data_IF_853526368554
#
_entry.id   IF_853526368554
#
_cell.length_a   1.000
_cell.length_b   1.000
_cell.length_c   1.000
_cell.angle_alpha   90.00
_cell.angle_beta   90.00
_cell.angle_gamma   90.00
#
_symmetry.space_group_name_H-M   'P 1'
#
loop_
_entity.id
_entity.type
_entity.pdbx_description
1 polymer ?
#
# COMPACT_ATOMS: atom_id res chain seq x y z
N UNK A 1 -32.32 16.57 23.02
CA UNK A 1 -31.79 15.43 22.03
C UNK A 1 -30.47 14.86 21.16
N UNK A 2 -29.88 14.28 21.54
CA UNK A 2 -28.67 14.04 20.82
C UNK A 2 -27.60 14.43 21.46
N UNK A 3 -26.62 13.03 21.98
CA UNK A 3 -25.08 13.43 21.94
C UNK A 3 -24.19 13.25 20.78
N UNK A 4 -23.33 14.55 20.83
CA UNK A 4 -22.03 14.62 20.18
C UNK A 4 -21.14 14.59 21.40
N UNK A 5 -20.09 13.93 20.52
CA UNK A 5 -19.10 14.05 21.32
C UNK A 5 -18.51 12.76 22.17
N UNK A 6 -18.10 11.76 21.44
CA UNK A 6 -17.17 10.30 21.74
C UNK A 6 -16.54 9.26 21.00
N UNK A 7 -15.68 10.33 19.96
CA UNK A 7 -14.83 9.61 19.21
C UNK A 7 -13.46 10.08 19.41
N UNK A 8 -12.22 9.53 19.79
CA UNK A 8 -10.84 10.12 19.54
C UNK A 8 -9.99 9.72 20.36
N UNK A 9 -10.23 8.75 20.98
CA UNK A 9 -9.42 8.04 22.43
C UNK A 9 -8.78 6.68 22.48
N UNK A 10 -9.51 5.46 22.44
CA UNK A 10 -9.12 4.45 21.89
C UNK A 10 -8.22 3.81 21.03
N UNK A 11 -8.35 4.40 19.96
CA UNK A 11 -7.24 3.76 18.80
C UNK A 11 -6.14 4.51 18.45
N UNK A 12 -6.36 6.07 19.46
CA UNK A 12 -4.22 6.68 18.97
C UNK A 12 -3.80 6.03 20.25
N UNK A 13 -4.58 6.07 21.40
CA UNK A 13 -4.13 5.46 22.43
C UNK A 13 -3.74 4.12 22.06
N UNK A 14 -4.02 3.25 21.65
CA UNK A 14 -3.66 1.90 20.97
C UNK A 14 -2.31 1.76 19.86
N UNK A 15 -2.47 2.64 19.47
CA UNK A 15 -1.19 2.93 18.53
C UNK A 15 -0.18 3.26 18.59
N UNK A 16 -0.43 4.71 19.96
CA UNK A 16 0.83 5.02 20.98
C UNK A 16 1.39 3.70 21.75
N UNK A 17 0.40 3.44 22.76
CA UNK A 17 0.89 2.04 23.08
C UNK A 17 1.72 0.98 22.11
N UNK A 18 1.11 0.45 20.99
CA UNK A 18 1.28 -0.24 19.95
C UNK A 18 3.29 0.10 19.44
N UNK A 19 3.62 1.26 19.27
CA UNK A 19 4.23 2.26 19.23
C UNK A 19 5.48 1.93 19.95
N UNK A 20 4.99 1.85 21.64
CA UNK A 20 5.80 1.67 23.16
C UNK A 20 6.24 0.49 22.90
N UNK A 21 5.14 -0.64 22.45
CA UNK A 21 5.28 -2.19 22.72
C UNK A 21 4.76 -2.96 21.59
N UNK A 22 5.78 -3.64 20.35
CA UNK A 22 5.02 -3.98 19.79
C UNK A 22 5.07 -5.40 19.63
N UNK A 23 4.69 -6.27 20.85
CA UNK A 23 4.44 -7.84 21.33
C UNK A 23 2.97 -7.61 21.83
N UNK A 24 2.12 -6.62 21.99
CA UNK A 24 1.12 -6.52 22.42
C UNK A 24 -0.43 -7.30 20.81
N UNK A 25 0.35 -7.29 19.39
CA UNK A 25 -0.73 -6.74 18.24
C UNK A 25 -1.75 -8.34 18.70
N UNK A 26 -1.23 -9.23 19.14
CA UNK A 26 -2.61 -10.51 19.37
C UNK A 26 -3.91 -9.90 20.01
N UNK A 27 -3.40 -9.27 20.80
CA UNK A 27 -4.58 -8.86 21.67
C UNK A 27 -5.80 -7.37 21.34
N UNK A 28 -4.72 -6.96 20.62
CA UNK A 28 -5.65 -5.56 19.77
C UNK A 28 -6.88 -5.81 18.73
N UNK A 29 -6.51 -6.86 18.32
CA UNK A 29 -7.90 -7.60 17.10
C UNK A 29 -9.34 -7.03 17.58
N UNK A 30 -9.68 -7.14 18.48
CA UNK A 30 -10.91 -7.23 18.69
C UNK A 30 -11.46 -5.26 19.60
N UNK A 31 -9.77 -4.36 19.65
CA UNK A 31 -10.41 -3.17 20.30
C UNK A 31 -10.34 -2.03 19.18
N UNK A 32 -9.50 -2.12 18.29
CA UNK A 32 -9.58 -1.16 17.45
C UNK A 32 -10.34 -1.17 16.10
N UNK A 33 -11.04 0.17 16.28
CA UNK A 33 -12.04 -0.09 14.76
C UNK A 33 -10.95 0.99 13.46
N UNK A 34 -11.35 0.03 12.52
CA UNK A 34 -10.46 -0.06 11.38
C UNK A 34 -10.51 2.14 11.31
N UNK A 35 -11.44 2.59 11.28
CA UNK A 35 -11.71 4.07 11.56
C UNK A 35 -10.13 5.22 12.38
N UNK A 36 -9.82 4.60 13.18
CA UNK A 36 -8.83 5.01 14.17
C UNK A 36 -7.55 4.85 13.72
N UNK A 37 -7.27 3.51 13.06
CA UNK A 37 -6.10 3.13 12.46
C UNK A 37 -5.64 4.34 11.24
N UNK A 38 -6.66 4.82 10.13
CA UNK A 38 -6.95 5.79 9.13
C UNK A 38 -6.66 6.75 9.93
N UNK A 39 -6.77 7.00 10.97
CA UNK A 39 -7.55 8.48 11.84
C UNK A 39 -5.62 8.96 12.22
N UNK A 40 -4.97 7.79 12.80
CA UNK A 40 -4.26 8.13 13.61
C UNK A 40 -3.17 8.07 12.19
N UNK A 41 -2.88 7.84 11.08
CA UNK A 41 -1.91 7.83 10.21
C UNK A 41 -2.10 9.38 9.57
N UNK A 42 -3.30 9.33 9.72
CA UNK A 42 -3.74 11.42 8.90
C UNK A 42 -3.27 12.37 10.32
N UNK A 43 -3.35 12.09 11.49
CA UNK A 43 -2.96 12.98 12.67
C UNK A 43 -1.46 12.84 13.34
N UNK A 44 -0.93 11.70 13.17
CA UNK A 44 0.85 11.37 13.02
C UNK A 44 1.44 11.40 11.99
N UNK A 45 1.18 11.73 10.52
CA UNK A 45 1.66 11.63 9.18
C UNK A 45 3.24 12.64 9.01
N UNK A 46 3.15 13.76 9.60
CA UNK A 46 4.16 14.43 9.71
C UNK A 46 5.02 14.58 11.25
N UNK A 47 4.52 13.86 12.34
CA UNK A 47 5.50 13.87 13.32
C UNK A 47 5.88 12.56 13.92
N UNK A 48 5.56 11.60 13.74
CA UNK A 48 5.69 10.35 14.38
C UNK A 48 5.51 8.97 13.18
N UNK A 49 7.01 9.00 12.54
CA UNK A 49 6.93 7.59 11.38
C UNK A 49 6.64 6.45 12.25
N UNK A 50 6.75 6.14 13.44
CA UNK A 50 6.75 5.28 14.44
C UNK A 50 5.17 4.26 14.19
N UNK A 51 4.67 5.37 14.48
CA UNK A 51 3.02 5.38 14.47
C UNK A 51 2.42 5.10 13.23
N UNK A 52 2.81 5.38 11.73
CA UNK A 52 2.63 5.44 10.67
C UNK A 52 3.49 3.79 10.06
N UNK A 53 4.40 3.45 10.44
CA UNK A 53 4.74 2.04 10.41
C UNK A 53 3.99 0.78 11.17
N UNK A 54 3.65 0.92 12.23
CA UNK A 54 2.40 0.27 12.98
C UNK A 54 1.07 0.25 12.73
N UNK A 55 0.80 1.18 12.17
CA UNK A 55 -0.63 1.72 11.72
C UNK A 55 -0.89 0.97 10.03
N UNK A 56 0.24 1.05 9.15
CA UNK A 56 0.18 0.42 7.92
C UNK A 56 0.22 -1.45 8.49
N UNK A 57 1.01 -1.53 9.48
CA UNK A 57 0.95 -2.92 9.51
C UNK A 57 -0.17 -3.25 10.16
N UNK A 58 -0.64 -2.47 10.93
CA UNK A 58 -2.38 -2.94 11.31
C UNK A 58 -3.16 -2.63 10.13
N UNK A 59 -2.84 -2.02 9.15
CA UNK A 59 -4.04 -2.00 8.14
C UNK A 59 -4.07 -3.48 7.08
N UNK A 60 -2.76 -3.60 7.17
CA UNK A 60 -1.95 -5.22 6.49
C UNK A 60 -2.49 -6.20 6.68
N UNK A 61 -2.85 -6.70 8.51
CA UNK A 61 -3.05 -7.80 9.24
C UNK A 61 -4.79 -7.26 9.18
N UNK A 62 -5.23 -6.25 9.09
CA UNK A 62 -7.05 -6.32 9.20
C UNK A 62 -7.29 -6.22 7.70
N UNK A 63 -6.40 -6.14 6.67
CA UNK A 63 -7.01 -6.27 5.42
C UNK A 63 -7.33 -7.69 4.81
N UNK A 64 -6.76 -8.34 5.61
CA UNK A 64 -6.52 -9.83 5.86
C UNK A 64 -8.46 -10.75 5.37
N UNK A 65 -9.15 -9.42 6.62
CA UNK A 65 -10.39 -9.82 6.86
C UNK A 65 -11.36 -9.33 5.91
N UNK A 66 -12.24 -9.38 5.35
CA UNK A 66 -13.12 -9.02 3.94
C UNK A 66 -14.36 -8.28 4.73
N UNK A 67 -14.38 -7.73 5.98
CA UNK A 67 -15.12 -7.09 6.62
C UNK A 67 -14.35 -5.91 7.10
N UNK A 68 -13.32 -6.13 7.87
CA UNK A 68 -12.74 -4.79 7.74
C UNK A 68 -11.85 -4.81 6.80
N UNK A 69 -11.53 -5.54 5.46
CA UNK A 69 -11.02 -4.72 4.26
C UNK A 69 -12.22 -3.88 3.48
N UNK A 70 -13.54 -3.76 3.80
CA UNK A 70 -14.25 -3.04 3.02
C UNK A 70 -14.58 -1.47 4.16
N UNK A 71 -14.30 -1.72 5.40
CA UNK A 71 -13.97 -0.94 6.40
C UNK A 71 -13.25 0.46 6.31
N UNK A 72 -11.79 -0.07 5.60
CA UNK A 72 -10.74 0.29 5.84
C UNK A 72 -11.15 1.18 4.17
N UNK A 73 -11.50 0.92 3.33
CA UNK A 73 -11.80 1.00 2.00
C UNK A 73 -13.17 2.30 1.98
N UNK A 74 -13.94 2.10 2.60
CA UNK A 74 -15.09 3.14 3.15
C UNK A 74 -14.96 4.24 3.71
N UNK A 75 -13.38 4.12 4.98
CA UNK A 75 -12.97 5.27 5.55
C UNK A 75 -11.70 6.11 4.68
N UNK A 76 -11.57 5.54 3.45
CA UNK A 76 -10.49 6.24 2.61
C UNK A 76 -9.19 5.76 3.27
N UNK A 77 -8.85 4.43 3.53
CA UNK A 77 -7.21 3.60 4.03
C UNK A 77 -6.59 3.92 2.92
N UNK A 78 -6.92 3.42 1.21
CA UNK A 78 -6.25 3.67 0.49
C UNK A 78 -5.46 4.44 0.11
N UNK A 79 -6.23 6.01 0.45
CA UNK A 79 -5.94 7.12 0.22
C UNK A 79 -4.82 7.66 0.97
N UNK A 80 -5.31 7.57 2.68
CA UNK A 80 -4.35 7.52 3.38
C UNK A 80 -2.77 6.58 3.60
N UNK A 81 -2.78 5.36 3.41
CA UNK A 81 -1.62 4.57 2.92
C UNK A 81 -0.80 5.76 2.09
N UNK A 82 -1.47 5.71 0.59
CA UNK A 82 -0.43 6.55 -0.49
C UNK A 82 -0.13 7.84 0.46
N UNK A 83 -0.64 8.50 1.51
CA UNK A 83 -0.16 9.59 1.68
C UNK A 83 1.09 9.43 2.90
N UNK A 84 0.98 8.24 3.03
CA UNK A 84 2.34 7.87 4.16
C UNK A 84 3.17 7.52 3.26
N UNK A 85 3.49 6.53 2.50
CA UNK A 85 4.19 6.20 1.56
C UNK A 85 4.63 7.71 0.82
N UNK A 86 3.62 8.76 0.27
CA UNK A 86 4.15 10.07 -0.15
C UNK A 86 5.39 10.62 0.79
N UNK A 87 5.24 10.50 2.31
CA UNK A 87 5.51 11.42 3.32
C UNK A 87 6.72 10.89 3.42
N UNK A 88 7.38 9.25 3.76
CA UNK A 88 7.84 9.00 3.85
C UNK A 88 9.06 7.80 2.96
N UNK A 89 9.19 8.76 1.93
CA UNK A 89 9.88 7.82 0.94
C UNK A 89 11.21 6.92 1.23
N UNK A 90 12.08 7.75 1.86
CA UNK A 90 13.39 7.27 2.28
C UNK A 90 12.67 5.86 3.53
N UNK A 91 12.01 5.66 4.06
CA UNK A 91 11.47 5.31 5.14
C UNK A 91 11.00 3.28 4.72
N UNK A 92 12.08 2.51 4.34
CA UNK A 92 11.98 0.94 3.88
C UNK A 92 10.95 0.62 4.69
N UNK A 93 10.95 0.70 5.71
CA UNK A 93 9.69 -0.42 7.08
C UNK A 93 8.51 0.40 6.60
N UNK A 94 8.15 1.29 6.41
CA UNK A 94 6.58 2.12 5.89
C UNK A 94 6.62 2.05 4.38
N UNK A 95 7.47 1.99 3.83
CA UNK A 95 7.07 1.36 2.53
C UNK A 95 6.91 0.29 2.19
N UNK A 96 7.77 -0.53 2.89
CA UNK A 96 7.09 -2.04 3.21
C UNK A 96 5.62 -2.58 3.14
N UNK A 97 5.48 -1.62 4.52
CA UNK A 97 3.90 -1.88 5.28
C UNK A 97 2.90 -1.48 4.44
N UNK A 98 3.66 -0.22 3.98
CA UNK A 98 2.15 -0.06 2.82
C UNK A 98 2.17 0.23 2.14
N UNK A 99 2.99 -0.86 1.03
CA UNK A 99 2.63 -1.69 -0.14
C UNK A 99 1.64 -3.13 0.42
N UNK A 100 2.39 -3.59 1.76
CA UNK A 100 1.48 -4.65 1.75
C UNK A 100 0.41 -4.63 2.02
N UNK A 101 -0.54 -3.39 2.82
CA UNK A 101 -1.54 -3.08 2.96
C UNK A 101 -2.28 -2.88 1.65
N UNK A 102 -1.27 -1.56 0.68
CA UNK A 102 -1.99 -1.28 -0.60
C UNK A 102 -2.18 -2.62 -1.55
N UNK A 103 -1.67 -3.90 -1.81
CA UNK A 103 -1.89 -4.97 -2.79
C UNK A 103 -3.10 -5.83 -1.67
N UNK A 104 -3.84 -5.91 -0.57
CA UNK A 104 -4.44 -6.09 0.03
C UNK A 104 -6.01 -5.89 -0.40
N UNK A 105 -6.02 -3.99 -0.65
CA UNK A 105 -6.93 -3.51 -0.83
C UNK A 105 -7.37 -2.72 -1.88
N UNK A 106 -6.06 -2.66 -3.16
CA UNK A 106 -6.71 -2.77 -4.57
C UNK A 106 -7.80 -3.64 -4.90
N UNK A 107 -8.07 -4.91 -4.64
CA UNK A 107 -8.94 -5.57 -5.40
C UNK A 107 -10.54 -4.89 -5.39
N UNK A 108 -10.72 -3.84 -4.04
CA UNK A 108 -11.92 -3.19 -3.54
C UNK A 108 -12.05 -1.58 -4.52
N UNK A 109 -10.68 -1.65 -5.18
CA UNK A 109 -10.71 0.01 -5.98
C UNK A 109 -10.24 -0.46 -7.09
N UNK A 110 -11.10 0.59 -8.56
CA UNK A 110 -11.21 0.70 -9.66
C UNK A 110 -10.81 2.17 -10.04
N UNK A 111 -10.47 3.20 -8.97
CA UNK A 111 -9.95 4.28 -9.23
C UNK A 111 -8.96 4.93 -9.58
N UNK A 112 -8.85 5.49 -11.47
CA UNK A 112 -7.73 5.66 -11.74
C UNK A 112 -6.30 6.40 -11.18
N UNK A 113 -7.36 7.22 -10.85
CA UNK A 113 -6.81 8.73 -9.52
C UNK A 113 -5.57 7.42 -8.85
N UNK A 114 -6.13 7.00 -8.17
CA UNK A 114 -5.52 6.09 -7.56
C UNK A 114 -4.43 5.25 -7.72
N UNK A 115 -4.09 4.78 -9.04
CA UNK A 115 -3.45 4.25 -9.78
C UNK A 115 -2.46 4.96 -10.04
N UNK A 116 -2.51 6.24 -10.57
CA UNK A 116 -1.73 7.45 -11.04
C UNK A 116 -0.93 7.85 -10.16
N UNK A 117 -1.71 8.01 -8.24
CA UNK A 117 -0.54 7.84 -7.43
C UNK A 117 0.38 6.66 -6.85
N UNK A 118 -0.38 5.62 -7.20
CA UNK A 118 0.54 4.64 -6.74
C UNK A 118 1.67 4.58 -7.99
N UNK A 119 1.69 4.71 -9.11
CA UNK A 119 2.81 4.77 -10.31
C UNK A 119 3.83 5.52 -9.52
N UNK A 120 3.33 6.76 -9.34
CA UNK A 120 4.46 8.13 -8.55
C UNK A 120 5.62 7.47 -7.33
N UNK A 121 4.20 6.93 -6.40
CA UNK A 121 5.37 5.87 -5.17
C UNK A 121 5.89 5.18 -5.58
N UNK A 122 5.23 4.18 -6.30
CA UNK A 122 5.96 3.12 -6.94
C UNK A 122 7.25 3.97 -7.38
N UNK A 123 7.06 4.41 -8.65
CA UNK A 123 8.85 4.81 -8.77
C UNK A 123 9.70 5.94 -8.44
N UNK A 124 9.07 6.30 -7.39
CA UNK A 124 10.02 6.93 -5.98
C UNK A 124 10.51 5.65 -5.14
N UNK A 125 10.31 4.63 -4.88
CA UNK A 125 10.30 3.74 -4.16
C UNK A 125 11.54 2.96 -4.71
N UNK A 126 11.03 2.66 -6.08
CA UNK A 126 12.21 2.15 -6.97
C UNK A 126 13.75 2.46 -7.08
N UNK A 127 13.38 4.21 -6.72
CA UNK A 127 14.91 5.12 -7.20
C UNK A 127 15.47 4.89 -5.58
N UNK A 128 14.56 4.74 -4.43
CA UNK A 128 15.23 4.84 -2.98
C UNK A 128 15.48 3.72 -2.57
N UNK A 129 15.24 2.94 -3.26
CA UNK A 129 15.23 1.40 -2.49
C UNK A 129 15.79 0.28 -3.21
N UNK A 130 16.37 0.19 -4.42
CA UNK A 130 16.83 -0.73 -4.99
C UNK A 130 17.59 -1.50 -4.27
N UNK A 131 18.48 -1.00 -3.19
CA UNK A 131 18.81 -1.73 -2.74
C UNK A 131 18.56 -3.33 -1.77
N UNK A 132 16.73 -2.78 -1.61
CA UNK A 132 16.45 -3.41 -0.51
C UNK A 132 15.14 -4.44 -1.31
N UNK A 133 15.48 -5.46 -1.89
CA UNK A 133 14.52 -5.97 -2.37
C UNK A 133 13.41 -6.76 -1.66
N UNK A 134 13.06 -6.38 -0.31
CA UNK A 134 11.66 -6.90 0.47
C UNK A 134 10.85 -6.01 -0.30
N UNK A 135 11.38 -4.20 -0.31
CA UNK A 135 10.46 -3.42 -0.60
C UNK A 135 9.89 -3.10 -1.97
N UNK A 136 11.04 -3.61 -2.68
CA UNK A 136 10.94 -4.03 -4.36
C UNK A 136 9.78 -4.86 -4.56
N UNK A 137 10.09 -6.37 -3.87
CA UNK A 137 8.92 -7.06 -3.96
C UNK A 137 7.43 -7.04 -3.82
N UNK A 138 7.37 -6.23 -2.26
CA UNK A 138 6.15 -6.05 -1.97
C UNK A 138 5.64 -4.53 -3.11
N UNK A 139 6.22 -3.57 -3.64
CA UNK A 139 5.58 -2.42 -4.13
C UNK A 139 5.36 -3.32 -5.70
N UNK A 140 6.02 -4.29 -6.27
CA UNK A 140 5.77 -4.67 -7.58
C UNK A 140 4.02 -5.48 -7.34
N UNK A 141 4.04 -6.16 -5.91
CA UNK A 141 2.88 -7.39 -5.85
C UNK A 141 1.79 -6.07 -5.78
N UNK A 142 1.71 -5.23 -4.82
CA UNK A 142 0.60 -4.18 -5.29
C UNK A 142 0.45 -3.79 -6.90
N UNK A 143 1.22 -3.72 -7.32
CA UNK A 143 0.95 -3.14 -9.01
C UNK A 143 0.69 -4.40 -9.95
N UNK A 144 0.41 -5.40 -9.31
CA UNK A 144 0.32 -6.67 -9.92
C UNK A 144 -1.09 -6.51 -9.64
N UNK A 145 -1.72 -6.39 -8.32
CA UNK A 145 -2.60 -6.07 -8.19
C UNK A 145 -4.01 -4.98 -8.38
N UNK A 146 -3.03 -3.79 -9.25
CA UNK A 146 -3.41 -2.94 -10.12
C UNK A 146 -3.94 -3.67 -11.69
N UNK A 147 -3.00 -4.18 -11.96
CA UNK A 147 -2.96 -4.55 -13.57
C UNK A 147 -4.55 -5.80 -13.20
N UNK A 148 -4.81 -5.98 -12.73
CA UNK A 148 -5.74 -6.92 -13.11
C UNK A 148 -7.06 -6.11 -13.37
N UNK A 149 -7.21 -4.64 -13.14
CA UNK A 149 -8.10 -3.89 -13.91
C UNK A 149 -7.20 -3.06 -15.43
N UNK A 150 -8.40 -3.53 -16.30
CA UNK A 150 -7.73 -2.57 -17.78
C UNK A 150 -7.83 -1.30 -18.00
N UNK A 151 -8.39 -0.43 -16.94
CA UNK A 151 -7.74 0.86 -17.30
C UNK A 151 -6.77 1.35 -16.46
N UNK A 152 -6.40 0.81 -15.71
CA UNK A 152 -5.11 0.79 -14.07
C UNK A 152 -4.30 0.50 -15.41
N UNK A 153 -4.47 -1.10 -15.88
CA UNK A 153 -3.29 -1.22 -16.32
C UNK A 153 -2.76 -0.86 -17.68
N UNK A 154 -3.94 -0.47 -18.84
CA UNK A 154 -3.26 0.87 -19.47
C UNK A 154 -2.57 1.73 -19.31
N UNK A 155 -2.85 2.76 -18.08
CA UNK A 155 -2.36 3.85 -17.69
C UNK A 155 -1.00 3.63 -16.92
N UNK A 156 -1.02 2.21 -16.23
CA UNK A 156 0.44 1.68 -15.83
C UNK A 156 1.44 1.60 -17.27
N UNK A 157 1.00 0.88 -18.53
CA UNK A 157 1.61 0.37 -19.37
C UNK A 157 2.24 1.45 -20.19
N UNK A 158 1.28 2.91 -19.54
CA UNK A 158 1.58 4.20 -21.20
C UNK A 158 2.88 5.10 -19.96
N UNK A 159 3.02 4.24 -18.46
CA UNK A 159 3.74 5.34 -17.71
C UNK A 159 5.49 4.79 -18.10
N UNK A 160 5.96 5.41 -16.86
CA UNK A 160 7.64 4.69 -17.13
C UNK A 160 7.97 3.55 -16.20
N UNK A 161 6.86 3.28 -15.86
CA UNK A 161 6.57 1.56 -15.01
C UNK A 161 7.31 0.56 -16.19
N UNK A 162 7.04 0.19 -17.16
CA UNK A 162 7.98 -0.64 -18.04
C UNK A 162 9.47 -0.50 -17.75
N UNK A 163 9.60 0.99 -17.81
CA UNK A 163 11.18 1.30 -17.67
C UNK A 163 11.93 0.64 -16.32
N UNK A 164 10.79 1.51 -15.49
CA UNK A 164 11.52 0.82 -14.37
C UNK A 164 11.57 -0.16 -14.05
N UNK A 165 10.45 -1.63 -14.40
CA UNK A 165 11.09 -3.11 -14.31
C UNK A 165 12.18 -3.51 -15.25
N UNK A 166 12.43 -2.88 -16.22
CA UNK A 166 13.42 -3.18 -17.07
C UNK A 166 14.86 -2.60 -16.25
N UNK A 167 15.09 -1.73 -15.51
CA UNK A 167 15.39 -1.52 -14.37
C UNK A 167 15.92 -2.45 -13.43
N UNK A 168 15.05 -2.50 -12.88
CA UNK A 168 15.20 -3.64 -11.87
C UNK A 168 15.61 -4.98 -12.07
N UNK A 169 14.86 -5.52 -13.20
CA UNK A 169 15.87 -6.42 -13.64
C UNK A 169 17.07 -6.59 -14.25
N UNK A 170 17.96 -5.94 -14.62
CA UNK A 170 19.13 -5.14 -14.87
C UNK A 170 19.82 -5.35 -13.66
N UNK A 171 19.35 -4.88 -12.39
CA UNK A 171 20.88 -4.36 -11.26
C UNK A 171 20.20 -5.53 -10.66
N UNK A 172 19.57 -6.33 -10.37
CA UNK A 172 18.88 -7.40 -9.43
C UNK A 172 18.98 -8.17 -10.15
N UNK A 173 19.68 -8.78 -11.06
CA UNK A 173 19.76 -10.45 -12.10
C UNK A 173 19.89 -11.68 -11.30
N UNK A 174 20.19 -11.95 -10.02
CA UNK A 174 20.49 -12.90 -9.49
C UNK A 174 19.07 -13.39 -8.08
N UNK A 175 18.66 -12.51 -8.16
CA UNK A 175 16.91 -12.60 -7.77
C UNK A 175 16.22 -13.16 -8.38
N UNK A 176 15.97 -15.06 -8.82
CA UNK A 176 14.97 -15.44 -9.08
C UNK A 176 13.55 -14.85 -8.75
N UNK A 177 13.06 -14.29 -7.58
CA UNK A 177 11.55 -14.33 -7.35
C UNK A 177 11.11 -12.81 -7.94
N UNK A 178 12.27 -11.80 -7.62
CA UNK A 178 11.66 -10.48 -8.61
C UNK A 178 11.84 -10.86 -9.61
N UNK A 179 13.06 -11.58 -10.50
CA UNK A 179 13.36 -11.57 -11.57
C UNK A 179 11.76 -11.86 -12.93
N UNK A 180 11.42 -13.13 -12.03
CA UNK A 180 10.28 -13.96 -12.31
C UNK A 180 8.47 -12.82 -12.32
N UNK A 181 8.57 -12.07 -11.42
CA UNK A 181 7.56 -11.09 -11.10
C UNK A 181 8.27 -10.33 -12.15
N UNK A 182 9.20 -9.43 -11.99
CA UNK A 182 9.60 -7.94 -13.01
C UNK A 182 8.74 -8.87 -14.30
N UNK A 183 9.41 -9.79 -14.81
CA UNK A 183 9.53 -10.18 -16.45
C UNK A 183 7.89 -10.44 -16.47
N UNK A 184 6.98 -10.55 -15.72
CA UNK A 184 5.21 -11.46 -15.40
C UNK A 184 4.93 -10.00 -15.81
N UNK A 185 5.25 -8.84 -15.26
CA UNK A 185 4.93 -7.42 -14.81
C UNK A 185 4.85 -6.75 -15.94
N UNK A 186 6.02 -7.20 -16.82
CA UNK A 186 6.01 -6.42 -17.94
C UNK A 186 5.51 -7.07 -19.43
N UNK A 187 5.23 -8.61 -19.09
CA UNK A 187 4.38 -9.20 -20.17
C UNK A 187 2.83 -8.79 -20.11
N UNK A 188 2.93 -8.55 -19.07
CA UNK A 188 1.26 -8.02 -18.71
C UNK A 188 0.74 -6.82 -19.15
N UNK A 189 1.84 -5.60 -19.19
CA UNK A 189 2.04 -4.31 -19.38
C UNK A 189 2.05 -4.36 -21.26
N UNK A 190 3.19 -5.12 -21.40
CA UNK A 190 3.21 -5.30 -23.19
C UNK A 190 2.47 -6.15 -24.13
N UNK A 191 1.48 -6.49 -23.16
CA UNK A 191 0.33 -7.61 -24.05
C UNK A 191 -0.53 -6.95 -24.43
N UNK A 192 -0.65 -6.92 -26.08
CA UNK A 192 -2.00 -5.24 -26.03
C UNK A 192 -3.09 -6.40 -25.96
N UNK A 193 -4.31 -5.41 -25.44
CA UNK A 193 -5.67 -5.77 -25.30
C UNK A 193 -6.39 -6.38 -26.50
N UNK A 194 -6.79 -7.23 -26.27
CA UNK A 194 -7.85 -7.68 -27.73
C UNK A 194 -9.03 -6.70 -26.86
N UNK A 195 -9.07 -5.59 -27.94
CA UNK A 195 -10.49 -4.69 -27.74
C UNK A 195 -11.55 -5.77 -28.39
N UNK A 196 -12.09 -6.30 -27.42
CA UNK A 196 -13.77 -6.79 -27.70
C UNK A 196 -14.25 -5.42 -27.77
N UNK A 197 -14.12 -5.24 -29.34
CA UNK A 197 -15.45 -4.06 -29.79
C UNK A 197 -16.70 -5.11 -29.46
N UNK A 198 -17.91 -5.07 -28.69
CA UNK A 198 -19.23 -4.58 -28.85
C UNK A 198 -19.64 -3.34 -29.56
#
# INVERSE_FOLDING_TARGET
TGPKKTIHEPGCYVLRRLSDNAELLPQFRDACCTQDVVQSIRTFLQTTPEVIRHACGALENMALDDTMKREIFEVDGIGTILSALEEYPDRRDIQNRGYAALRCLFSLSQDPLLASRTVLTFLSTLRKHMAHEDVIRRAIQAMEELTKDNVNRELIANSDVPEAMRQVLFQLPNNLDLYSRCASLLKTLETPQETTQE
#
